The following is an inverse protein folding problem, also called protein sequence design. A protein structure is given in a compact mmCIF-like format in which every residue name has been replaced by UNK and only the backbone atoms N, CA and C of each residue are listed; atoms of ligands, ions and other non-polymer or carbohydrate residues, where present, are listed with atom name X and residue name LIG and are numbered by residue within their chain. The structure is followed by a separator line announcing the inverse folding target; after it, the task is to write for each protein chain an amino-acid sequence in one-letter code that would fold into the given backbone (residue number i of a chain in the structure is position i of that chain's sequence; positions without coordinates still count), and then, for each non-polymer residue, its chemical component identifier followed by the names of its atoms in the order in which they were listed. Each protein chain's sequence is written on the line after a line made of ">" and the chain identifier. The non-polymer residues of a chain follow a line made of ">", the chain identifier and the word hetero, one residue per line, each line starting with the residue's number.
data_IF_737136627841
#
_entry.id   IF_737136627841
#
_cell.length_a   1.000
_cell.length_b   1.000
_cell.length_c   1.000
_cell.angle_alpha   90.00
_cell.angle_beta   90.00
_cell.angle_gamma   90.00
#
_symmetry.space_group_name_H-M   'P 1'
#
loop_
_entity.id
_entity.type
_entity.pdbx_description
1 polymer ?
#
# COMPACT_ATOMS: atom_id res chain seq x y z
N UNK A 1 31.75 -20.92 21.05
CA UNK A 1 32.54 -20.73 19.87
C UNK A 1 33.54 -20.53 20.21
N UNK A 2 34.93 -21.18 20.00
CA UNK A 2 36.19 -20.99 19.86
C UNK A 2 36.42 -20.52 18.95
N UNK A 3 37.37 -20.07 18.53
CA UNK A 3 38.42 -19.83 17.42
C UNK A 3 39.16 -20.50 17.00
N UNK A 4 40.22 -20.51 16.23
CA UNK A 4 41.04 -21.50 15.65
C UNK A 4 42.38 -21.31 16.46
N UNK A 5 42.74 -20.66 17.28
CA UNK A 5 43.29 -20.19 18.54
C UNK A 5 43.21 -20.83 19.87
N UNK A 6 42.02 -21.43 19.93
CA UNK A 6 40.96 -21.84 21.27
C UNK A 6 40.29 -20.59 21.69
N UNK A 7 40.88 -19.02 21.19
CA UNK A 7 40.11 -18.05 21.92
C UNK A 7 39.24 -17.71 21.73
N UNK A 8 38.19 -17.21 22.73
CA UNK A 8 36.48 -17.23 22.78
C UNK A 8 36.47 -16.18 21.51
N UNK A 9 35.71 -16.58 20.53
CA UNK A 9 35.31 -15.64 19.66
C UNK A 9 34.19 -14.74 19.82
N UNK A 10 34.21 -13.55 19.25
CA UNK A 10 33.36 -12.67 19.44
C UNK A 10 33.08 -11.74 17.98
N UNK A 11 31.93 -11.50 17.79
CA UNK A 11 31.29 -10.78 16.57
C UNK A 11 30.66 -12.05 15.92
N UNK A 12 31.03 -11.54 14.70
CA UNK A 12 30.17 -12.61 13.23
C UNK A 12 31.59 -13.77 13.24
N UNK A 13 30.71 -15.08 13.20
CA UNK A 13 31.37 -16.66 12.64
C UNK A 13 29.81 -16.76 11.81
N UNK A 14 31.43 -17.68 11.01
CA UNK A 14 30.62 -18.14 10.26
C UNK A 14 31.08 -19.87 10.20
N UNK A 15 29.88 -20.51 10.18
CA UNK A 15 30.45 -22.12 10.17
C UNK A 15 29.99 -22.67 8.71
N UNK A 16 30.12 -23.17 7.85
CA UNK A 16 29.37 -23.32 6.69
C UNK A 16 28.74 -22.42 6.05
N UNK A 17 27.61 -22.78 5.53
CA UNK A 17 26.38 -21.39 4.92
C UNK A 17 26.53 -20.77 6.00
N UNK A 18 25.93 -21.21 7.30
CA UNK A 18 25.58 -20.25 8.07
C UNK A 18 26.10 -19.33 8.95
N UNK A 19 25.69 -18.36 9.66
CA UNK A 19 26.53 -17.25 10.40
C UNK A 19 25.58 -17.43 11.65
N UNK A 20 26.25 -16.63 12.69
CA UNK A 20 26.12 -16.78 14.18
C UNK A 20 26.63 -14.99 14.56
N UNK A 21 26.51 -14.88 15.52
CA UNK A 21 27.19 -13.54 16.26
C UNK A 21 27.31 -13.97 17.78
N UNK A 22 28.31 -13.53 18.49
CA UNK A 22 28.78 -14.15 19.40
C UNK A 22 29.35 -12.55 20.41
N UNK A 23 28.52 -11.98 20.79
CA UNK A 23 27.99 -11.10 21.80
C UNK A 23 29.61 -10.42 22.39
N UNK A 24 29.80 -9.36 22.75
CA UNK A 24 31.76 -8.81 23.39
C UNK A 24 31.82 -10.15 24.95
N UNK A 25 30.39 -10.78 25.50
CA UNK A 25 30.96 -11.77 26.49
C UNK A 25 31.02 -13.36 25.87
N UNK A 26 30.83 -13.16 24.46
CA UNK A 26 31.05 -14.58 24.54
C UNK A 26 30.03 -15.43 23.76
N UNK A 27 28.78 -14.72 24.62
CA UNK A 27 27.00 -15.64 24.57
C UNK A 27 26.97 -15.35 22.78
N UNK A 28 26.36 -16.19 22.52
CA UNK A 28 25.68 -16.43 20.93
C UNK A 28 24.34 -15.65 21.09
N UNK A 29 23.89 -15.10 20.13
CA UNK A 29 22.93 -14.03 19.85
C UNK A 29 21.88 -15.20 19.06
N UNK A 30 20.55 -15.18 19.83
CA UNK A 30 19.28 -15.68 19.39
C UNK A 30 18.21 -14.43 19.51
N UNK A 31 17.09 -15.08 18.37
CA UNK A 31 16.20 -13.55 18.67
C UNK A 31 16.47 -12.37 17.99
N UNK A 32 16.25 -11.30 17.95
CA UNK A 32 16.40 -9.75 17.74
C UNK A 32 17.41 -9.41 18.09
N UNK A 33 18.46 -8.87 17.35
CA UNK A 33 19.65 -8.90 18.00
C UNK A 33 19.70 -7.05 17.30
N UNK A 34 20.30 -6.12 17.40
CA UNK A 34 20.68 -4.76 17.38
C UNK A 34 22.16 -4.85 16.88
N UNK A 35 22.79 -4.63 15.57
CA UNK A 35 24.43 -5.17 15.16
C UNK A 35 24.16 -3.65 14.24
N UNK A 36 25.18 -3.10 14.53
CA UNK A 36 26.05 -2.28 13.68
C UNK A 36 24.42 -1.53 13.12
N UNK A 37 23.42 -0.70 13.94
CA UNK A 37 23.16 -0.17 13.57
C UNK A 37 21.90 -0.69 12.81
N UNK A 38 21.87 -2.07 13.09
CA UNK A 38 20.27 -3.21 12.16
C UNK A 38 20.24 -4.01 12.53
N UNK A 39 18.65 -4.31 12.93
CA UNK A 39 18.46 -5.31 12.88
C UNK A 39 18.38 -6.63 12.46
N UNK A 40 18.72 -7.40 13.07
CA UNK A 40 18.91 -9.19 12.74
C UNK A 40 18.51 -9.96 13.19
N UNK A 41 17.78 -11.14 12.90
CA UNK A 41 17.37 -12.30 13.61
C UNK A 41 18.30 -13.46 13.71
N UNK A 42 17.72 -14.31 14.45
CA UNK A 42 18.68 -15.64 15.12
C UNK A 42 17.41 -16.64 15.27
N UNK A 43 17.33 -17.82 14.93
CA UNK A 43 16.93 -18.84 15.46
C UNK A 43 17.37 -19.20 16.45
N UNK A 44 16.54 -19.97 17.55
CA UNK A 44 17.17 -20.58 18.85
C UNK A 44 18.48 -21.26 18.89
N UNK A 45 18.39 -22.18 17.78
CA UNK A 45 20.12 -22.69 17.18
C UNK A 45 21.19 -21.75 17.00
N UNK A 46 21.18 -20.01 17.02
CA UNK A 46 21.80 -18.86 16.42
C UNK A 46 21.78 -19.22 15.54
N UNK A 47 21.67 -19.46 14.29
CA UNK A 47 21.68 -19.62 12.92
C UNK A 47 20.69 -18.24 12.27
N UNK A 48 21.49 -17.12 12.22
CA UNK A 48 20.95 -16.00 11.05
C UNK A 48 19.89 -16.15 10.58
N UNK A 49 18.97 -16.01 10.15
CA UNK A 49 18.11 -15.95 9.84
C UNK A 49 17.74 -14.89 8.00
N UNK A 50 17.60 -15.48 6.65
CA UNK A 50 17.73 -14.62 5.62
C UNK A 50 16.59 -14.72 5.09
N UNK A 51 15.92 -13.62 4.03
CA UNK A 51 15.35 -13.60 3.40
C UNK A 51 14.03 -13.77 4.68
N UNK A 52 12.84 -14.17 3.64
CA UNK A 52 10.98 -14.30 4.21
C UNK A 52 11.10 -14.81 5.74
N UNK A 53 10.96 -14.43 6.53
CA UNK A 53 10.92 -15.05 8.07
C UNK A 53 9.67 -14.73 8.50
N UNK A 54 8.97 -15.82 9.65
CA UNK A 54 8.19 -15.65 10.44
C UNK A 54 8.35 -15.65 11.56
N UNK A 55 8.29 -14.37 12.41
CA UNK A 55 8.68 -14.11 14.33
C UNK A 55 7.22 -13.94 14.69
N UNK A 56 6.67 -14.33 15.83
CA UNK A 56 5.72 -14.67 16.52
C UNK A 56 4.15 -14.28 15.68
N UNK A 57 4.17 -15.07 14.50
CA UNK A 57 3.31 -14.52 13.58
C UNK A 57 3.25 -13.71 12.51
N UNK A 58 4.43 -12.42 12.77
CA UNK A 58 3.92 -11.73 11.59
C UNK A 58 5.44 -12.07 10.51
N UNK A 59 5.19 -11.68 9.16
CA UNK A 59 6.47 -11.98 8.29
C UNK A 59 7.02 -10.77 8.62
N UNK A 60 8.63 -10.82 8.34
CA UNK A 60 9.59 -10.24 7.60
C UNK A 60 10.37 -10.33 6.73
N UNK A 61 10.99 -8.93 5.98
CA UNK A 61 12.19 -9.84 5.14
C UNK A 61 13.60 -9.26 5.61
N UNK A 62 14.41 -10.20 5.29
CA UNK A 62 16.23 -10.21 5.97
C UNK A 62 16.80 -9.85 4.95
N UNK A 63 17.09 -8.54 4.57
CA UNK A 63 18.13 -8.71 2.99
C UNK A 63 19.55 -8.70 3.77
N UNK A 64 20.09 -9.75 3.18
CA UNK A 64 21.44 -10.27 3.46
C UNK A 64 21.86 -10.65 4.77
N UNK A 65 20.54 -10.77 5.75
CA UNK A 65 20.50 -11.07 7.28
C UNK A 65 20.06 -9.79 8.02
N UNK A 66 20.04 -8.60 7.48
CA UNK A 66 19.19 -7.31 8.10
C UNK A 66 18.13 -6.93 7.56
N UNK A 67 17.40 -6.52 8.23
CA UNK A 67 15.90 -6.75 8.40
C UNK A 67 15.47 -5.45 7.73
N UNK A 68 14.53 -5.45 6.67
CA UNK A 68 13.92 -4.27 5.46
C UNK A 68 12.93 -3.91 6.19
N UNK A 69 13.18 -2.42 5.42
CA UNK A 69 12.15 -1.67 6.08
C UNK A 69 11.78 -1.22 4.49
N UNK A 70 10.54 -0.33 4.33
CA UNK A 70 9.66 0.39 2.85
C UNK A 70 10.20 -0.75 1.66
N UNK A 71 10.61 -0.54 0.65
CA UNK A 71 9.70 -1.46 -0.47
C UNK A 71 11.05 -2.43 -0.54
N UNK A 72 10.46 -3.66 -0.56
CA UNK A 72 10.87 -4.83 -1.08
C UNK A 72 10.30 -5.70 -2.66
N UNK A 73 10.63 -5.84 -3.32
CA UNK A 73 10.93 -6.53 -4.43
C UNK A 73 11.50 -8.00 -4.69
N UNK A 74 10.67 -8.67 -4.79
CA UNK A 74 10.82 -10.19 -4.96
C UNK A 74 10.42 -10.92 -6.06
N UNK A 75 10.76 -11.53 -6.87
CA UNK A 75 10.30 -12.40 -7.72
C UNK A 75 9.51 -11.29 -8.61
N UNK A 76 8.26 -11.24 -9.06
CA UNK A 76 7.86 -10.48 -9.91
C UNK A 76 6.85 -9.59 -8.93
N UNK A 77 6.45 -9.47 -7.45
CA UNK A 77 5.83 -8.78 -6.49
C UNK A 77 6.49 -7.65 -5.89
N UNK A 78 6.10 -7.08 -5.57
CA UNK A 78 6.15 -6.24 -4.61
C UNK A 78 5.38 -6.14 -3.52
N UNK A 79 6.13 -5.76 -2.01
CA UNK A 79 5.81 -5.58 -0.76
C UNK A 79 6.26 -4.49 0.20
N UNK A 80 5.96 -4.12 1.25
CA UNK A 80 6.04 -2.75 1.64
C UNK A 80 6.30 -3.73 3.12
N UNK A 81 7.47 -3.22 4.11
CA UNK A 81 8.15 -3.15 5.06
C UNK A 81 7.67 -1.94 6.29
N UNK A 82 6.80 -2.14 7.52
CA UNK A 82 6.34 -1.21 7.93
C UNK A 82 8.14 -0.64 8.65
N UNK A 83 8.08 0.61 9.02
CA UNK A 83 9.06 0.68 10.07
C UNK A 83 9.56 0.17 11.16
N UNK A 84 8.88 -0.74 11.66
CA UNK A 84 8.88 -2.03 12.56
C UNK A 84 9.71 -2.85 11.95
N UNK A 85 9.91 -3.22 10.38
CA UNK A 85 10.10 -4.55 9.94
C UNK A 85 9.16 -5.11 9.60
N UNK A 86 8.08 -4.94 9.68
CA UNK A 86 6.49 -6.06 9.74
C UNK A 86 6.07 -5.43 8.00
N UNK A 87 5.89 -7.00 7.57
CA UNK A 87 5.27 -7.06 6.44
C UNK A 87 3.75 -6.36 6.21
N UNK A 88 3.32 -5.53 5.28
CA UNK A 88 2.06 -4.54 5.54
C UNK A 88 1.11 -5.32 4.66
N UNK A 89 -0.07 -5.90 4.79
CA UNK A 89 -1.43 -6.01 4.51
C UNK A 89 -2.37 -5.01 4.32
N UNK A 90 -3.25 -5.47 3.49
CA UNK A 90 -4.66 -4.70 3.42
C UNK A 90 -4.41 -2.86 2.67
N UNK A 91 -5.05 -1.75 2.99
CA UNK A 91 -4.82 -0.80 2.69
C UNK A 91 -3.58 -0.17 3.43
N UNK A 92 -2.96 0.70 2.70
CA UNK A 92 -1.90 1.38 3.33
C UNK A 92 -1.64 2.78 2.94
N UNK A 93 -1.52 3.85 3.35
CA UNK A 93 -0.93 5.12 2.68
C UNK A 93 0.48 5.08 2.73
N UNK A 94 1.17 5.02 1.75
CA UNK A 94 2.72 5.31 1.65
C UNK A 94 3.23 6.08 0.79
N UNK A 95 3.90 7.34 1.21
CA UNK A 95 4.11 8.85 0.00
C UNK A 95 3.11 9.57 0.04
N UNK A 96 1.81 9.44 0.98
CA UNK A 96 0.32 10.49 0.37
C UNK A 96 -0.39 9.57 -0.83
N UNK A 97 0.27 8.56 -1.45
CA UNK A 97 -0.79 7.85 -1.89
C UNK A 97 -1.27 6.63 -1.41
N UNK A 98 -2.14 5.89 -2.11
CA UNK A 98 -2.93 4.76 -1.23
C UNK A 98 -2.57 3.55 -2.19
N UNK A 99 -2.18 2.25 -1.14
CA UNK A 99 -1.77 1.19 -1.65
C UNK A 99 -2.82 -0.08 -1.13
N UNK A 100 -2.98 -0.79 -2.03
CA UNK A 100 -3.53 -2.15 -1.17
C UNK A 100 -3.07 -3.39 -1.62
N UNK A 101 -2.42 -4.33 -0.69
CA UNK A 101 -1.64 -5.64 -0.39
C UNK A 101 -2.46 -6.52 0.16
N UNK A 102 -2.31 -8.20 -0.80
CA UNK A 102 -3.05 -9.09 -0.19
C UNK A 102 -2.89 -9.53 0.40
N UNK A 103 -3.36 -10.71 1.09
CA UNK A 103 -3.07 -11.43 2.59
C UNK A 103 -1.59 -12.13 2.39
N UNK A 104 -1.07 -12.09 1.03
CA UNK A 104 0.42 -12.90 1.13
C UNK A 104 1.30 -11.68 1.30
N UNK A 105 0.79 -10.23 1.60
CA UNK A 105 1.14 -8.94 1.55
C UNK A 105 1.35 -8.24 0.09
N UNK A 106 1.66 -9.09 -1.17
CA UNK A 106 2.13 -8.94 -2.17
C UNK A 106 1.12 -7.52 -2.76
N UNK A 107 1.94 -6.37 -3.22
CA UNK A 107 1.14 -5.33 -3.84
C UNK A 107 0.32 -5.51 -5.00
N UNK A 108 -0.94 -4.86 -4.68
CA UNK A 108 -2.26 -5.18 -6.15
C UNK A 108 -1.66 -3.93 -6.65
N UNK A 109 -1.83 -4.27 -8.46
CA UNK A 109 -2.14 -4.08 -9.60
C UNK A 109 -3.73 -3.68 -10.12
N UNK A 110 -3.82 -3.08 -10.71
CA UNK A 110 -5.14 -3.09 -12.10
C UNK A 110 -6.58 -3.21 -10.87
N UNK A 111 -7.57 -3.43 -11.83
CA UNK A 111 -8.70 -4.10 -10.97
C UNK A 111 -8.99 -4.87 -9.73
N UNK A 112 -9.32 -4.14 -8.70
CA UNK A 112 -9.90 -4.93 -7.34
C UNK A 112 -11.10 -4.65 -6.97
N UNK A 113 -11.74 -6.14 -6.51
CA UNK A 113 -13.14 -5.87 -5.57
C UNK A 113 -13.13 -6.37 -4.47
N UNK A 114 -13.31 -5.09 -3.67
CA UNK A 114 -13.65 -5.22 -2.42
C UNK A 114 -15.01 -5.15 -1.82
N UNK A 115 -15.49 -6.44 -1.46
CA UNK A 115 -17.18 -6.48 -0.91
C UNK A 115 -18.06 -5.71 -2.20
N UNK A 116 -17.78 -5.70 -2.64
CA UNK A 116 -18.84 -5.60 -4.37
C UNK A 116 -18.63 -3.97 -4.52
N UNK A 117 -17.72 -3.40 -3.88
CA UNK A 117 -16.62 -1.98 -4.17
C UNK A 117 -15.64 -2.23 -5.21
N UNK A 118 -15.71 -1.57 -6.62
CA UNK A 118 -14.36 -2.07 -7.14
C UNK A 118 -13.51 -0.56 -7.15
N UNK A 119 -12.27 -0.99 -7.02
CA UNK A 119 -11.14 -0.15 -6.88
C UNK A 119 -9.79 -0.44 -8.53
N UNK A 120 -8.97 0.41 -8.72
CA UNK A 120 -7.96 0.48 -9.96
C UNK A 120 -6.64 0.79 -8.96
N UNK A 121 -5.84 -0.24 -9.55
CA UNK A 121 -4.00 0.80 -9.30
C UNK A 121 -3.30 0.24 -10.12
N UNK A 122 -2.75 1.63 -10.68
CA UNK A 122 -2.14 1.55 -11.37
C UNK A 122 -1.35 0.57 -11.67
N UNK A 123 -0.15 0.60 -12.59
CA UNK A 123 1.34 -0.83 -12.93
C UNK A 123 2.30 -0.15 -11.80
N UNK A 124 2.08 0.66 -11.27
CA UNK A 124 2.60 1.50 -9.47
C UNK A 124 2.43 0.91 -8.40
N UNK A 125 1.09 0.33 -8.60
CA UNK A 125 0.32 -0.05 -7.38
C UNK A 125 -0.75 1.36 -7.00
N UNK A 126 -0.29 2.72 -7.23
CA UNK A 126 -1.00 4.02 -6.97
C UNK A 126 -2.63 3.53 -7.09
N UNK A 127 -3.34 3.53 -5.87
CA UNK A 127 -5.04 3.67 -6.12
C UNK A 127 -5.58 4.86 -7.07
N UNK A 128 -6.07 4.79 -8.33
CA UNK A 128 -6.78 5.44 -9.18
C UNK A 128 -7.71 6.21 -8.08
N UNK A 129 -7.76 7.69 -8.49
CA UNK A 129 -9.03 8.81 -7.96
C UNK A 129 -9.15 9.32 -9.46
N UNK A 130 -10.64 10.25 -8.97
CA UNK A 130 -10.72 11.39 -10.15
C UNK A 130 -11.00 10.36 -11.60
N UNK A 131 -10.70 10.86 -12.72
CA UNK A 131 -10.64 10.36 -14.16
C UNK A 131 -9.71 10.05 -14.83
N UNK A 132 -9.55 8.84 -14.70
CA UNK A 132 -8.79 7.95 -15.59
C UNK A 132 -8.61 6.85 -16.77
N UNK A 133 -7.57 6.80 -17.57
CA UNK A 133 -8.22 6.19 -18.70
C UNK A 133 -7.34 4.68 -18.12
N UNK A 134 -7.74 3.93 -18.41
CA UNK A 134 -7.61 2.57 -18.55
C UNK A 134 -8.02 1.46 -19.60
N UNK A 135 -6.57 1.15 -20.35
CA UNK A 135 -6.76 1.05 -21.92
C UNK A 135 -7.02 2.18 -22.78
N UNK A 136 -8.54 1.69 -23.64
CA UNK A 136 -8.98 3.09 -24.34
C UNK A 136 -10.87 3.40 -24.07
N UNK A 137 -10.75 3.20 -22.63
CA UNK A 137 -12.17 3.74 -21.95
C UNK A 137 -11.40 5.05 -20.47
N UNK A 138 -12.47 5.63 -20.66
CA UNK A 138 -12.07 6.55 -19.83
C UNK A 138 -13.17 6.20 -18.47
N UNK A 139 -12.52 6.03 -17.52
CA UNK A 139 -13.02 5.86 -15.74
C UNK A 139 -13.23 6.83 -15.20
N UNK A 140 -13.98 6.61 -13.91
CA UNK A 140 -14.28 7.77 -13.40
C UNK A 140 -14.18 7.19 -11.78
N UNK A 141 -13.19 7.56 -10.97
CA UNK A 141 -13.34 7.23 -9.56
C UNK A 141 -13.49 7.88 -8.08
N UNK A 142 -13.94 7.99 -7.18
CA UNK A 142 -14.26 8.69 -5.99
C UNK A 142 -13.15 9.46 -5.67
N UNK A 143 -12.85 10.35 -4.65
CA UNK A 143 -11.82 10.55 -3.66
C UNK A 143 -11.17 9.34 -2.64
N UNK A 144 -11.92 8.51 -2.94
CA UNK A 144 -12.25 7.16 -2.03
C UNK A 144 -11.62 5.76 -2.76
N UNK A 145 -10.99 5.88 -3.83
CA UNK A 145 -10.92 5.30 -4.86
C UNK A 145 -11.86 4.34 -5.20
N UNK A 146 -13.36 4.76 -5.07
CA UNK A 146 -14.30 3.57 -5.43
C UNK A 146 -14.62 4.08 -6.58
N UNK A 147 -14.11 2.93 -7.19
CA UNK A 147 -14.71 3.11 -9.23
C UNK A 147 -16.25 3.27 -8.85
N UNK A 148 -16.96 4.36 -9.65
CA UNK A 148 -18.00 5.02 -9.96
C UNK A 148 -18.18 4.55 -11.56
N UNK A 149 -17.50 4.70 -12.55
CA UNK A 149 -18.48 3.79 -13.51
C UNK A 149 -17.82 4.33 -15.17
N UNK A 150 -17.72 3.79 -16.20
CA UNK A 150 -17.22 5.02 -17.27
C UNK A 150 -17.54 5.80 -17.43
N UNK A 151 -16.43 7.09 -17.64
CA UNK A 151 -17.18 8.77 -17.94
C UNK A 151 -17.96 8.57 -19.00
N UNK A 152 -19.31 9.10 -19.19
CA UNK A 152 -19.79 9.07 -20.19
C UNK A 152 -18.42 10.23 -21.49
N UNK A 153 -17.92 9.55 -22.82
CA UNK A 153 -18.03 10.41 -23.88
C UNK A 153 -19.09 11.47 -24.30
N UNK A 154 -19.15 12.91 -24.08
CA UNK A 154 -19.98 13.52 -24.56
C UNK A 154 -20.09 12.81 -26.25
N UNK A 155 -21.25 11.93 -26.60
CA UNK A 155 -21.48 12.32 -28.05
C UNK A 155 -21.45 13.65 -28.63
N UNK A 156 -20.78 13.53 -29.73
CA UNK A 156 -20.43 14.77 -30.27
C UNK A 156 -21.87 15.62 -30.63
N UNK A 157 -22.43 16.48 -30.11
CA UNK A 157 -23.58 17.72 -29.78
C UNK A 157 -23.02 18.41 -29.30
N UNK A 158 -22.95 19.41 -29.85
CA UNK A 158 -22.28 20.84 -28.99
C UNK A 158 -22.82 21.15 -27.91
N UNK A 159 -22.10 21.54 -26.67
CA UNK A 159 -22.38 21.99 -25.53
C UNK A 159 -21.16 21.79 -24.74
N UNK A 160 -20.17 22.70 -24.54
CA UNK A 160 -19.21 22.55 -23.19
C UNK A 160 -19.74 22.88 -22.09
N UNK A 161 -20.25 22.08 -21.08
CA UNK A 161 -20.50 22.37 -19.89
C UNK A 161 -19.59 20.95 -19.33
N UNK A 162 -19.07 21.23 -18.48
CA UNK A 162 -18.28 20.36 -17.34
C UNK A 162 -19.13 19.44 -16.52
N UNK A 163 -20.08 19.04 -16.75
CA UNK A 163 -20.32 18.27 -16.46
C UNK A 163 -19.79 17.17 -15.35
N UNK A 164 -19.87 17.62 -14.18
CA UNK A 164 -19.67 16.24 -13.45
C UNK A 164 -19.81 14.95 -13.44
N UNK A 165 -19.29 13.72 -12.71
CA UNK A 165 -20.01 12.57 -12.80
C UNK A 165 -21.59 12.52 -12.44
N UNK A 166 -22.28 13.18 -12.31
CA UNK A 166 -24.02 13.02 -11.23
C UNK A 166 -24.57 14.01 -12.43
N UNK A 167 -25.23 13.06 -12.70
CA UNK A 167 -26.65 14.15 -13.75
C UNK A 167 -27.54 15.09 -12.81
N UNK A 168 -27.89 14.41 -11.30
CA UNK A 168 -28.51 15.86 -10.78
C UNK A 168 -28.26 15.05 -9.39
N UNK A 169 -29.00 16.17 -8.49
CA UNK A 169 -28.79 15.89 -6.80
C UNK A 169 -29.51 14.64 -6.52
N UNK A 170 -30.25 14.02 -6.85
CA UNK A 170 -30.64 12.56 -6.83
C UNK A 170 -29.69 11.09 -6.96
N UNK A 171 -28.88 11.89 -8.35
CA UNK A 171 -27.76 10.36 -8.47
C UNK A 171 -26.35 10.46 -7.23
N UNK A 172 -26.73 12.09 -6.91
CA UNK A 172 -25.30 12.31 -5.79
C UNK A 172 -26.04 11.88 -4.80
N UNK A 173 -27.14 11.82 -3.92
CA UNK A 173 -27.62 11.57 -2.58
C UNK A 173 -27.43 10.27 -2.58
N UNK A 174 -28.28 9.52 -3.81
CA UNK A 174 -28.08 7.97 -3.86
C UNK A 174 -26.59 7.04 -4.16
N UNK A 175 -25.31 7.73 -4.50
CA UNK A 175 -24.08 7.48 -4.12
C UNK A 175 -23.55 7.68 -2.90
N UNK A 176 -24.26 8.54 -1.97
CA UNK A 176 -23.53 8.77 -0.94
C UNK A 176 -22.75 10.02 -1.11
N UNK A 177 -22.73 10.87 -2.25
CA UNK A 177 -21.62 11.77 -2.19
C UNK A 177 -21.93 13.42 -2.28
N UNK A 178 -23.42 13.38 -2.04
CA UNK A 178 -23.74 14.92 -1.79
C UNK A 178 -24.03 15.08 -0.03
N UNK A 179 -23.67 16.49 0.32
CA UNK A 179 -23.83 17.88 -0.33
C UNK A 179 -21.90 17.92 -1.22
N UNK A 180 -22.18 18.26 -2.16
CA UNK A 180 -21.01 18.17 -2.82
C UNK A 180 -20.10 20.16 -2.94
N UNK A 181 -19.13 20.02 -2.42
CA UNK A 181 -18.46 21.16 -2.29
C UNK A 181 -17.66 21.86 -3.48
N UNK A 182 -17.54 22.90 -3.99
CA UNK A 182 -16.62 23.46 -5.03
C UNK A 182 -15.34 23.11 -4.73
N UNK A 183 -14.30 22.36 -6.25
CA UNK A 183 -13.58 21.79 -6.19
C UNK A 183 -13.08 20.54 -5.97
N UNK A 184 -14.17 20.15 -4.97
CA UNK A 184 -14.44 18.53 -4.35
C UNK A 184 -15.14 17.58 -6.05
N UNK A 185 -14.64 16.36 -6.16
CA UNK A 185 -14.55 15.53 -6.75
C UNK A 185 -16.16 15.17 -7.19
N UNK A 186 -17.09 15.30 -8.56
CA UNK A 186 -18.04 15.30 -8.30
C UNK A 186 -19.02 16.56 -8.38
N UNK A 187 -18.57 17.82 -7.98
CA UNK A 187 -18.98 19.38 -8.04
C UNK A 187 -19.24 19.59 -9.45
N UNK A 188 -20.06 20.30 -9.63
CA UNK A 188 -20.49 21.20 -11.21
C UNK A 188 -21.42 22.35 -11.23
N UNK A 189 -21.33 22.98 -11.47
CA UNK A 189 -21.75 24.44 -11.23
C UNK A 189 -23.52 24.34 -11.88
N UNK A 190 -23.61 23.16 -12.53
CA UNK A 190 -25.31 22.77 -12.91
C UNK A 190 -26.06 22.05 -11.87
N UNK A 191 -25.36 21.61 -11.17
CA UNK A 191 -25.84 20.82 -9.13
C UNK A 191 -26.03 22.06 -8.31
N UNK A 192 -24.96 23.35 -8.76
CA UNK A 192 -24.73 24.28 -6.95
C UNK A 192 -25.93 25.27 -8.02
N UNK A 193 -27.08 25.26 -7.73
CA UNK A 193 -28.57 26.08 -7.67
C UNK A 193 -28.39 27.46 -7.87
N UNK A 194 -27.74 27.68 -6.78
CA UNK A 194 -27.61 29.25 -6.06
C UNK A 194 -26.13 29.75 -6.05
N UNK A 195 -25.35 29.15 -6.17
CA UNK A 195 -24.00 29.67 -6.93
C UNK A 195 -23.07 29.95 -5.64
N UNK A 196 -23.41 29.37 -4.64
CA UNK A 196 -22.96 29.50 -2.86
C UNK A 196 -21.81 28.80 -2.74
N UNK A 197 -21.51 27.62 -3.89
CA UNK A 197 -19.98 26.67 -3.78
C UNK A 197 -20.45 25.36 -3.40
N UNK A 198 -21.37 24.69 -2.90
CA UNK A 198 -22.22 23.67 -2.49
C UNK A 198 -23.14 23.32 -3.14
N UNK A 199 -23.15 21.75 -3.94
CA UNK A 199 -24.15 21.69 -4.67
C UNK A 199 -25.03 19.99 -3.76
N UNK A 200 -26.22 20.33 -4.48
CA UNK A 200 -27.01 19.27 -3.35
C UNK A 200 -27.38 19.54 -2.26
N UNK A 201 -27.15 20.40 -1.69
CA UNK A 201 -27.31 20.40 -0.31
C UNK A 201 -28.51 19.87 0.71
N UNK A 202 -29.86 19.88 -0.51
CA UNK A 202 -31.36 19.33 0.12
C UNK A 202 -31.27 17.66 -0.82
N UNK A 203 -31.39 17.32 -0.08
CA UNK A 203 -32.03 15.47 -0.38
C UNK A 203 -33.04 15.42 -1.52
N UNK A 204 -33.11 15.37 -2.59
CA UNK A 204 -34.51 15.03 -2.83
C UNK A 204 -35.39 14.50 -2.45
N UNK A 205 -36.85 14.61 -2.65
CA UNK A 205 -37.78 13.58 -1.73
C UNK A 205 -38.00 12.96 -3.36
#
# INVERSE_FOLDING_TARGET
>A
FLGASGAMATGWVSQGSAWYYMAPSGVMATGWNMIGGSWYHFADSGVMSSGWTKVGGTWYYLRGGAMATGWVSQGSAWYYMASSGAMVTGWSSIGGSWYYFDSAGAMTTGWLNLGGTWFYFDGSGVMATGTQWIGSERHWFYDSGAWWGLYPVPSNGGGSTSRGPFRNCSEAWAAGAAPLHRGESGYSADLDRDGDGVACEVRPR
#
